data_IF_968699650009
#
_entry.id   IF_968699650009
#
_cell.length_a   1.000
_cell.length_b   1.000
_cell.length_c   1.000
_cell.angle_alpha   90.00
_cell.angle_beta   90.00
_cell.angle_gamma   90.00
#
_symmetry.space_group_name_H-M   'P 1'
#
loop_
_entity.id
_entity.type
_entity.pdbx_description
1 polymer ?
#
# COMPACT_ATOMS: atom_id res chain seq x y z
N UNK A 1 26.98 4.86 3.49
CA UNK A 1 25.95 4.41 4.51
C UNK A 1 24.93 5.45 4.93
N UNK A 2 23.87 5.64 4.53
CA UNK A 2 22.90 6.70 5.29
C UNK A 2 22.77 6.64 6.34
N UNK A 3 22.64 7.70 7.34
CA UNK A 3 22.79 7.53 8.89
C UNK A 3 21.11 7.28 9.12
N UNK A 4 20.68 6.30 9.71
CA UNK A 4 19.41 6.11 10.09
C UNK A 4 19.26 7.05 11.23
N UNK A 5 17.89 7.68 10.75
CA UNK A 5 17.31 9.16 11.80
C UNK A 5 16.92 8.24 12.82
N UNK A 6 17.29 9.04 14.00
CA UNK A 6 17.36 7.96 15.98
C UNK A 6 15.52 8.11 16.14
N UNK A 7 14.49 8.16 14.75
CA UNK A 7 13.27 7.76 15.60
C UNK A 7 12.85 6.20 14.37
N UNK A 8 13.47 5.85 13.60
CA UNK A 8 13.54 5.05 12.63
C UNK A 8 14.20 3.47 13.21
N UNK A 9 13.66 2.59 13.97
CA UNK A 9 14.19 1.27 14.31
C UNK A 9 14.92 0.18 12.85
N UNK A 10 14.21 0.32 11.96
CA UNK A 10 14.54 -0.29 10.75
C UNK A 10 13.76 0.31 9.65
N UNK A 11 14.44 0.31 8.39
CA UNK A 11 14.47 0.68 7.23
C UNK A 11 14.31 -0.86 6.00
N UNK A 12 13.41 -0.15 5.09
CA UNK A 12 12.96 -1.27 4.00
C UNK A 12 13.06 -0.05 2.92
N UNK A 13 14.08 -0.48 2.17
CA UNK A 13 13.46 -0.01 0.30
C UNK A 13 12.85 -0.66 -0.18
N UNK A 14 11.76 0.20 -0.88
CA UNK A 14 11.08 -0.47 -2.08
C UNK A 14 11.26 -0.27 -2.93
N UNK A 15 11.73 -1.76 -3.70
CA UNK A 15 12.23 -2.31 -5.02
C UNK A 15 12.07 -2.43 -6.46
N UNK A 16 10.10 -2.34 -6.08
CA UNK A 16 9.50 -2.99 -6.72
C UNK A 16 7.76 -2.54 -6.62
N UNK A 17 7.12 -1.85 -7.41
CA UNK A 17 5.44 -2.18 -6.99
C UNK A 17 5.23 -2.45 -8.28
N UNK A 18 3.76 -3.72 -8.18
CA UNK A 18 2.61 -3.93 -9.24
C UNK A 18 1.46 -3.23 -8.63
N UNK A 19 0.45 -2.88 -9.87
CA UNK A 19 -0.60 -2.55 -9.69
C UNK A 19 -1.76 -3.18 -10.30
N UNK A 20 -2.94 -3.82 -10.35
CA UNK A 20 -3.57 -4.77 -10.82
C UNK A 20 -5.52 -4.32 -10.13
N UNK A 21 -6.14 -4.54 -10.66
CA UNK A 21 -7.84 -4.53 -10.80
C UNK A 21 -8.35 -6.25 -10.48
N UNK A 22 -9.16 -6.05 -9.21
CA UNK A 22 -9.24 -7.86 -8.93
C UNK A 22 -10.81 -7.55 -8.35
N UNK A 23 -11.69 -8.47 -8.26
CA UNK A 23 -12.85 -8.91 -7.72
C UNK A 23 -12.54 -8.96 -6.18
N UNK A 24 -13.41 -8.41 -5.75
CA UNK A 24 -13.11 -8.32 -4.09
C UNK A 24 -14.46 -8.18 -3.41
N UNK A 25 -15.28 -8.55 -2.62
CA UNK A 25 -16.58 -8.15 -1.73
C UNK A 25 -17.70 -8.38 -2.89
N UNK A 26 -17.82 -8.98 -4.08
CA UNK A 26 -19.10 -8.61 -4.97
C UNK A 26 -18.55 -7.06 -5.71
N UNK A 27 -17.66 -6.29 -5.64
CA UNK A 27 -17.05 -4.91 -6.57
C UNK A 27 -15.48 -5.53 -7.44
N UNK A 28 -15.62 -4.34 -7.99
CA UNK A 28 -13.91 -4.32 -8.96
C UNK A 28 -13.00 -3.76 -8.23
N UNK A 29 -11.95 -3.93 -7.79
CA UNK A 29 -11.28 -3.03 -6.38
C UNK A 29 -9.95 -2.87 -7.17
N UNK A 30 -9.17 -1.80 -6.65
CA UNK A 30 -7.58 -1.75 -7.37
C UNK A 30 -7.14 -1.93 -6.28
N UNK A 31 -5.70 -3.12 -6.32
CA UNK A 31 -4.83 -3.14 -5.48
C UNK A 31 -3.54 -3.11 -6.16
N UNK A 32 -2.40 -2.87 -4.90
CA UNK A 32 -1.08 -2.58 -5.10
C UNK A 32 -0.31 -3.59 -4.25
N UNK A 33 0.78 -4.29 -4.97
CA UNK A 33 1.72 -4.50 -4.32
C UNK A 33 3.18 -3.96 -4.40
N UNK A 34 3.69 -3.55 -2.91
CA UNK A 34 5.31 -3.44 -2.98
C UNK A 34 6.18 -4.41 -2.23
N UNK A 35 7.16 -4.55 -3.24
CA UNK A 35 8.18 -5.54 -2.42
C UNK A 35 9.22 -4.68 -2.16
N UNK A 36 9.07 -5.03 -0.48
CA UNK A 36 10.26 -4.20 0.09
C UNK A 36 11.50 -5.02 0.41
N UNK A 37 12.43 -4.35 0.57
CA UNK A 37 13.76 -4.71 1.14
C UNK A 37 14.49 -4.29 1.82
N UNK A 38 14.15 -5.01 3.56
CA UNK A 38 15.51 -4.89 4.50
C UNK A 38 16.62 -4.35 4.12
N UNK A 39 17.67 -3.73 5.30
CA UNK A 39 18.75 -3.61 5.49
C UNK A 39 19.74 -4.92 5.57
N UNK A 40 18.54 -5.66 6.67
CA UNK A 40 19.18 -7.34 6.70
C UNK A 40 19.20 -7.91 5.63
N UNK A 41 18.83 -7.70 4.38
CA UNK A 41 19.32 -8.53 3.08
C UNK A 41 17.55 -9.50 2.92
N UNK A 42 16.57 -9.49 3.76
CA UNK A 42 15.47 -10.13 3.08
C UNK A 42 14.12 -9.18 2.43
N UNK A 43 13.56 -9.82 1.63
CA UNK A 43 12.37 -9.29 1.27
C UNK A 43 11.14 -9.40 1.81
N UNK A 44 10.02 -8.45 1.79
CA UNK A 44 8.47 -8.75 2.37
C UNK A 44 8.08 -7.95 0.97
N UNK A 45 6.68 -8.42 1.16
CA UNK A 45 5.87 -7.91 0.67
C UNK A 45 4.48 -6.76 1.60
N UNK A 46 4.03 -5.67 1.15
CA UNK A 46 2.79 -5.09 1.25
C UNK A 46 1.64 -4.91 0.45
N UNK A 47 0.90 -5.41 1.00
CA UNK A 47 -0.53 -5.05 -0.08
C UNK A 47 -1.60 -4.15 0.21
N UNK A 48 -1.58 -3.19 -0.47
CA UNK A 48 -2.99 -2.18 -0.04
C UNK A 48 -3.98 -1.67 -1.52
N UNK A 49 -5.49 -1.76 -0.55
CA UNK A 49 -6.65 -1.45 -1.49
C UNK A 49 -6.15 -0.17 -1.49
N UNK A 50 -7.31 0.49 -2.99
CA UNK A 50 -7.85 1.51 -3.33
C UNK A 50 -8.96 2.17 -2.38
N UNK A 51 -8.93 2.83 -1.63
CA UNK A 51 -10.51 3.30 -1.43
C UNK A 51 -10.91 4.60 -1.31
N UNK A 52 -12.26 5.15 -1.48
CA UNK A 52 -12.61 6.24 -1.39
C UNK A 52 -12.36 6.47 0.54
N UNK A 53 -12.06 8.07 0.13
CA UNK A 53 -11.91 8.46 1.91
C UNK A 53 -12.12 10.48 1.56
N UNK A 54 -12.79 11.00 2.29
CA UNK A 54 -13.32 12.25 2.25
C UNK A 54 -12.39 13.00 3.13
N UNK A 55 -11.31 13.40 2.25
CA UNK A 55 -10.28 14.51 2.79
C UNK A 55 -10.71 15.59 2.86
N UNK A 56 -11.27 16.37 3.89
CA UNK A 56 -10.73 17.76 4.20
C UNK A 56 -9.81 18.44 3.47
N UNK A 57 -9.46 19.14 2.32
CA UNK A 57 -8.35 19.68 2.15
C UNK A 57 -7.49 20.63 3.41
N UNK A 58 -6.62 21.00 3.82
CA UNK A 58 -6.08 22.02 4.65
C UNK A 58 -6.40 23.34 4.80
N UNK A 59 -6.67 24.00 6.01
CA UNK A 59 -8.00 25.18 5.94
C UNK A 59 -7.42 25.81 5.73
N UNK A 60 -8.02 26.81 3.93
CA UNK A 60 -7.17 28.08 3.76
C UNK A 60 -8.32 29.55 3.89
N UNK A 61 -7.14 30.11 4.50
CA UNK A 61 -8.11 31.72 4.55
C UNK A 61 -8.40 33.06 3.17
N UNK A 62 -9.14 32.59 2.45
CA UNK A 62 -9.57 33.70 0.98
C UNK A 62 -10.19 34.29 1.43
N UNK A 63 -10.34 35.77 1.54
CA UNK A 63 -11.19 36.57 1.79
C UNK A 63 -11.65 37.46 3.23
N UNK A 64 -10.75 36.94 4.49
CA UNK A 64 -11.51 36.44 5.95
C UNK A 64 -12.14 35.34 5.96
N UNK A 65 -12.59 34.32 5.30
CA UNK A 65 -13.70 33.36 5.00
C UNK A 65 -12.55 32.41 4.91
N UNK A 66 -12.65 30.86 6.55
CA UNK A 66 -12.39 29.89 6.10
C UNK A 66 -12.94 29.21 5.19
N UNK A 67 -12.11 28.82 4.19
CA UNK A 67 -12.54 27.53 3.19
C UNK A 67 -11.99 26.44 3.30
N UNK A 68 -12.87 25.20 3.48
CA UNK A 68 -12.42 23.90 3.64
C UNK A 68 -13.04 22.86 2.71
N UNK A 69 -12.72 22.83 1.35
CA UNK A 69 -13.15 21.64 0.73
C UNK A 69 -13.38 20.62 1.11
N UNK A 70 -14.32 19.95 0.81
CA UNK A 70 -14.39 18.23 1.29
C UNK A 70 -14.45 17.81 -0.39
N UNK A 71 -13.65 16.63 -0.30
CA UNK A 71 -13.31 16.11 -1.98
C UNK A 71 -13.13 14.65 -1.73
N UNK A 72 -13.71 13.98 -2.33
CA UNK A 72 -13.73 12.77 -2.39
C UNK A 72 -12.41 12.37 -2.95
N UNK A 73 -11.19 11.73 -2.21
CA UNK A 73 -9.91 11.49 -2.42
C UNK A 73 -9.62 9.97 -2.83
N UNK A 74 -8.93 9.10 -3.52
CA UNK A 74 -8.78 7.98 -3.19
C UNK A 74 -7.74 7.47 -3.13
N UNK A 75 -7.02 7.31 -1.60
CA UNK A 75 -6.18 6.30 -1.10
C UNK A 75 -5.37 4.93 -1.00
N UNK A 76 -4.49 4.66 -1.27
CA UNK A 76 -3.95 3.41 -0.88
C UNK A 76 -3.92 3.46 0.86
N UNK A 77 -4.85 2.18 1.46
CA UNK A 77 -4.75 1.92 2.26
C UNK A 77 -4.40 0.50 2.46
N UNK A 78 -3.47 -0.14 3.54
CA UNK A 78 -3.12 -1.50 3.50
C UNK A 78 -4.25 -1.87 3.87
N UNK A 79 -4.46 -3.35 3.14
CA UNK A 79 -5.35 -4.31 2.94
C UNK A 79 -5.04 -5.48 4.00
N UNK A 80 -6.06 -5.45 4.88
CA UNK A 80 -5.49 -6.08 6.23
C UNK A 80 -5.87 -7.85 6.26
N UNK A 81 -6.75 -8.12 5.06
CA UNK A 81 -6.42 -9.20 4.84
C UNK A 81 -5.78 -9.82 4.00
N UNK A 82 -4.70 -8.79 3.67
CA UNK A 82 -3.58 -9.74 3.05
C UNK A 82 -2.55 -10.47 3.63
N UNK A 83 -2.59 -11.48 3.04
CA UNK A 83 -1.03 -12.28 3.29
C UNK A 83 -0.05 -12.15 3.56
N UNK A 84 1.08 -12.21 4.38
CA UNK A 84 2.48 -12.28 4.15
C UNK A 84 3.12 -12.98 3.78
N UNK A 85 3.80 -12.15 2.68
CA UNK A 85 4.84 -12.86 1.92
C UNK A 85 6.42 -12.61 2.30
N UNK A 86 7.39 -13.70 1.95
CA UNK A 86 8.62 -13.60 2.30
C UNK A 86 9.50 -13.88 0.96
N UNK A 87 10.45 -13.22 0.42
CA UNK A 87 11.11 -13.57 -0.90
C UNK A 87 12.61 -13.59 -0.74
N UNK A 88 13.83 -13.80 -1.61
CA UNK A 88 15.02 -13.83 -1.86
C UNK A 88 15.40 -12.88 -2.24
N UNK A 89 14.29 -12.19 -3.61
CA UNK A 89 13.87 -11.08 -4.34
C UNK A 89 13.02 -10.77 -4.46
N UNK A 90 12.57 -9.50 -4.75
CA UNK A 90 11.42 -8.82 -5.15
C UNK A 90 10.73 -9.55 -5.86
N UNK A 91 11.24 -10.00 -7.03
CA UNK A 91 10.63 -10.71 -8.04
C UNK A 91 9.92 -12.52 -7.35
N UNK A 92 10.71 -12.87 -6.48
CA UNK A 92 9.78 -13.84 -6.04
C UNK A 92 9.07 -13.50 -4.78
N UNK A 93 9.16 -12.54 -4.22
CA UNK A 93 8.37 -12.22 -3.45
C UNK A 93 7.12 -11.44 -3.80
N UNK A 94 7.09 -10.89 -4.71
CA UNK A 94 5.66 -10.53 -5.66
C UNK A 94 5.05 -11.69 -5.97
N UNK A 95 6.20 -12.65 -6.43
CA UNK A 95 4.74 -13.71 -7.40
C UNK A 95 4.56 -14.94 -6.13
N UNK A 96 4.93 -14.97 -5.29
CA UNK A 96 4.53 -15.73 -3.84
C UNK A 96 3.47 -14.69 -3.86
N UNK A 97 3.31 -13.16 -3.38
CA UNK A 97 2.35 -12.53 -2.80
C UNK A 97 1.24 -12.59 -3.79
N UNK A 98 0.95 -12.43 -5.19
CA UNK A 98 -0.20 -13.13 -6.12
C UNK A 98 -0.33 -14.10 -6.22
N UNK A 99 0.59 -14.95 -5.84
CA UNK A 99 -0.47 -16.71 -5.75
C UNK A 99 -1.51 -16.99 -4.47
N UNK A 100 -0.83 -15.95 -3.52
CA UNK A 100 -1.34 -15.97 -2.25
C UNK A 100 -2.71 -15.35 -2.09
N UNK A 101 -2.86 -14.09 -3.26
CA UNK A 101 -3.61 -13.06 -2.76
C UNK A 101 -4.73 -13.69 -3.89
N UNK A 102 -4.09 -14.29 -4.82
CA UNK A 102 -5.47 -14.91 -6.06
C UNK A 102 -5.99 -15.90 -5.67
N UNK A 103 -5.35 -16.85 -4.33
CA UNK A 103 -5.96 -17.84 -3.54
C UNK A 103 -7.09 -17.45 -2.70
N UNK A 104 -6.93 -16.19 -2.39
CA UNK A 104 -7.59 -15.44 -0.85
C UNK A 104 -8.83 -14.87 -2.09
N UNK A 105 -8.98 -13.94 -2.97
CA UNK A 105 -9.76 -13.38 -3.53
C UNK A 105 -10.80 -14.65 -4.18
N UNK A 106 -10.38 -15.51 -4.46
CA UNK A 106 -11.15 -16.80 -5.37
C UNK A 106 -12.50 -17.09 -4.75
N UNK A 107 -11.97 -17.27 -3.06
CA UNK A 107 -12.48 -17.68 -2.07
C UNK A 107 -13.59 -16.86 -1.01
N UNK A 108 -13.26 -15.39 -1.28
CA UNK A 108 -14.09 -14.45 -0.95
C UNK A 108 -15.87 -13.79 -1.33
#
# INVERSE_FOLDING_TARGET
>A
MTKVPDYATEFATLEKTIEFVASWGGNADYFRIEALRYESGGYTTHVYMRRPFAMKDAMTIENSRKIQEEADRYVWVNFPDAPSSHGKSADEALNLQMALLSDRLKHS
#
